data_IF_198934755508
#
_entry.id   IF_198934755508
#
_cell.length_a   1.000
_cell.length_b   1.000
_cell.length_c   1.000
_cell.angle_alpha   90.00
_cell.angle_beta   90.00
_cell.angle_gamma   90.00
#
_symmetry.space_group_name_H-M   'P 1'
#
loop_
_entity.id
_entity.type
_entity.pdbx_description
1 polymer ?
#
# COMPACT_ATOMS: atom_id res chain seq x y z
N UNK A 1 -50.25 11.40 39.04
CA UNK A 1 -49.97 11.45 37.97
C UNK A 1 -48.88 11.74 37.23
N UNK A 2 -48.12 10.68 37.25
CA UNK A 2 -46.70 11.06 37.31
C UNK A 2 -46.39 11.01 35.61
N UNK A 3 -46.15 12.45 35.03
CA UNK A 3 -45.87 12.12 33.42
C UNK A 3 -44.63 11.36 32.83
N UNK A 4 -45.04 10.17 32.10
CA UNK A 4 -43.99 9.22 31.76
C UNK A 4 -43.08 10.32 30.87
N UNK A 5 -41.43 9.75 31.46
CA UNK A 5 -40.39 10.68 30.32
C UNK A 5 -40.29 9.31 29.22
N UNK A 6 -40.81 10.29 27.62
CA UNK A 6 -40.65 9.58 26.41
C UNK A 6 -39.25 9.28 26.24
N UNK A 7 -39.09 7.80 26.12
CA UNK A 7 -37.45 7.60 26.15
C UNK A 7 -37.19 8.09 24.51
N UNK A 8 -36.27 8.98 24.75
CA UNK A 8 -35.64 9.30 23.11
C UNK A 8 -35.24 8.29 22.19
N UNK A 9 -36.04 7.77 21.34
CA UNK A 9 -35.54 6.53 20.57
C UNK A 9 -34.38 7.13 19.27
N UNK A 10 -33.42 6.97 19.34
CA UNK A 10 -31.83 7.49 18.66
C UNK A 10 -32.07 6.66 18.02
N UNK A 11 -32.63 6.54 16.16
CA UNK A 11 -32.72 5.88 15.32
C UNK A 11 -30.97 5.80 14.95
N UNK A 12 -30.49 4.34 14.69
CA UNK A 12 -29.13 4.50 14.02
C UNK A 12 -28.61 5.08 12.77
N UNK A 13 -29.92 5.05 12.26
CA UNK A 13 -29.82 5.71 10.67
C UNK A 13 -29.22 7.78 10.78
N UNK A 14 -30.01 8.23 11.93
CA UNK A 14 -29.82 9.29 12.06
C UNK A 14 -28.68 9.70 12.80
N UNK A 15 -27.94 9.23 13.65
CA UNK A 15 -26.48 8.85 13.84
C UNK A 15 -25.64 8.83 13.01
N UNK A 16 -26.00 8.15 11.81
CA UNK A 16 -24.75 7.98 10.51
C UNK A 16 -25.08 9.13 9.79
N UNK A 17 -26.33 9.63 9.51
CA UNK A 17 -26.09 10.55 8.65
C UNK A 17 -25.40 11.89 9.58
N UNK A 18 -25.62 12.22 11.05
CA UNK A 18 -24.58 13.13 11.59
C UNK A 18 -23.29 13.10 11.68
N UNK A 19 -22.77 11.83 12.19
CA UNK A 19 -21.31 11.29 12.17
C UNK A 19 -20.80 11.63 10.28
N UNK A 20 -21.39 11.50 9.14
CA UNK A 20 -21.62 11.91 8.20
C UNK A 20 -21.07 13.14 7.43
N UNK A 21 -22.09 14.03 8.25
CA UNK A 21 -21.48 15.12 8.23
C UNK A 21 -21.04 15.95 8.87
N UNK A 22 -20.89 15.31 9.78
CA UNK A 22 -19.92 15.87 11.51
C UNK A 22 -18.19 15.65 10.68
N UNK A 23 -18.25 14.45 10.01
CA UNK A 23 -17.37 13.69 10.11
C UNK A 23 -16.22 13.89 8.56
N UNK A 24 -17.06 14.02 7.95
CA UNK A 24 -16.93 13.56 6.43
C UNK A 24 -16.73 11.87 6.18
N UNK A 25 -17.33 11.56 4.80
CA UNK A 25 -16.93 9.93 4.48
C UNK A 25 -15.35 10.50 3.94
N UNK A 26 -14.65 10.05 4.91
CA UNK A 26 -13.23 9.97 4.43
C UNK A 26 -12.97 8.49 3.39
N UNK A 27 -13.37 8.42 2.17
CA UNK A 27 -13.47 7.56 1.74
C UNK A 27 -12.12 6.33 1.38
N UNK A 28 -12.89 5.44 1.35
CA UNK A 28 -11.85 4.54 2.06
C UNK A 28 -11.53 4.34 0.51
N UNK A 29 -11.44 4.98 -0.56
CA UNK A 29 -10.90 4.49 -2.28
C UNK A 29 -9.60 5.85 -2.34
N UNK A 30 -9.82 6.95 -1.39
CA UNK A 30 -9.00 7.65 -1.31
C UNK A 30 -7.61 7.57 -0.50
N UNK A 31 -7.41 6.84 0.43
CA UNK A 31 -6.89 6.46 1.49
C UNK A 31 -5.79 5.29 1.07
N UNK A 32 -6.30 4.28 0.57
CA UNK A 32 -5.51 2.81 -0.01
C UNK A 32 -5.04 3.48 -1.73
N UNK A 33 -5.27 4.81 -2.17
CA UNK A 33 -4.24 5.45 -3.23
C UNK A 33 -3.18 6.10 -2.27
N UNK A 34 -3.10 6.49 -1.49
CA UNK A 34 -2.32 7.20 -0.73
C UNK A 34 -1.23 6.47 -0.41
N UNK A 35 -1.64 5.20 0.30
CA UNK A 35 -0.60 4.32 0.83
C UNK A 35 -0.11 3.60 -0.05
N UNK A 36 -0.64 3.64 -0.82
CA UNK A 36 0.22 2.90 -2.54
C UNK A 36 1.42 3.79 -2.94
N UNK A 37 0.74 5.24 -3.78
CA UNK A 37 1.97 5.88 -3.76
C UNK A 37 2.78 6.00 -3.35
N UNK A 38 2.75 6.25 -1.74
CA UNK A 38 3.82 6.38 -0.52
C UNK A 38 4.75 5.24 -0.61
N UNK A 39 4.29 3.96 -0.88
CA UNK A 39 4.97 2.40 -1.05
C UNK A 39 5.89 2.30 -2.57
N UNK A 40 4.88 3.28 -3.41
CA UNK A 40 5.50 3.15 -4.94
C UNK A 40 7.18 4.11 -4.88
N UNK A 41 6.55 5.37 -3.79
CA UNK A 41 7.70 6.15 -3.99
C UNK A 41 9.09 5.48 -3.12
N UNK A 42 8.68 4.55 -1.83
CA UNK A 42 9.89 4.20 -1.53
C UNK A 42 10.85 3.06 -2.09
N UNK A 43 9.76 2.34 -2.87
CA UNK A 43 10.06 1.41 -3.64
C UNK A 43 11.37 2.13 -4.71
N UNK A 44 10.63 3.34 -5.20
CA UNK A 44 11.71 4.14 -6.04
C UNK A 44 13.02 4.08 -5.89
N UNK A 45 12.83 4.90 -4.56
CA UNK A 45 14.01 5.48 -3.78
C UNK A 45 15.17 4.20 -3.87
N UNK A 46 14.90 3.05 -3.21
CA UNK A 46 15.28 2.02 -2.90
C UNK A 46 16.13 1.58 -4.65
N UNK A 47 15.48 1.41 -5.42
CA UNK A 47 15.45 1.31 -6.58
C UNK A 47 16.59 2.10 -7.07
N UNK A 48 16.66 3.44 -7.29
CA UNK A 48 17.40 4.56 -7.99
C UNK A 48 18.69 4.08 -7.02
N UNK A 49 18.78 3.94 -5.41
CA UNK A 49 19.97 3.56 -5.39
C UNK A 49 20.90 2.16 -5.78
N UNK A 50 20.28 1.29 -5.98
CA UNK A 50 20.78 0.15 -6.52
C UNK A 50 21.32 0.36 -8.11
N UNK A 51 20.41 0.91 -9.09
CA UNK A 51 20.40 1.42 -9.94
C UNK A 51 21.63 2.40 -10.69
N UNK A 52 21.91 3.59 -9.72
CA UNK A 52 22.34 4.37 -9.55
C UNK A 52 21.76 5.37 -10.50
N UNK A 53 20.58 5.58 -10.86
CA UNK A 53 19.83 6.34 -11.27
C UNK A 53 18.40 6.98 -10.96
N UNK A 54 18.16 8.12 -12.02
CA UNK A 54 16.05 8.28 -11.63
C UNK A 54 15.60 7.09 -12.34
N UNK A 55 14.87 7.05 -11.34
CA UNK A 55 13.46 5.78 -12.26
C UNK A 55 12.33 6.18 -11.45
N UNK A 56 11.51 6.25 -13.43
CA UNK A 56 9.75 6.71 -12.61
C UNK A 56 9.18 5.68 -12.99
N UNK A 57 8.85 4.98 -11.56
CA UNK A 57 8.18 3.76 -11.69
C UNK A 57 6.79 4.06 -12.03
N UNK A 58 6.31 3.38 -13.14
CA UNK A 58 4.67 2.71 -13.38
C UNK A 58 4.06 1.72 -12.80
N UNK A 59 3.41 1.25 -12.53
CA UNK A 59 2.36 -0.18 -12.22
C UNK A 59 2.41 -1.04 -12.75
N UNK A 60 2.56 -0.66 -14.18
CA UNK A 60 2.27 -1.49 -15.13
C UNK A 60 3.88 -2.20 -15.65
N UNK A 61 5.18 -1.26 -15.40
CA UNK A 61 6.13 -1.87 -16.38
C UNK A 61 6.88 -3.33 -15.44
N UNK A 62 7.43 -3.90 -16.36
CA UNK A 62 8.31 -5.12 -16.07
C UNK A 62 9.30 -4.62 -15.21
N UNK A 63 9.72 -5.12 -14.72
CA UNK A 63 10.67 -5.20 -13.34
C UNK A 63 11.82 -5.43 -14.18
N UNK A 64 12.03 -6.93 -14.77
CA UNK A 64 13.32 -7.14 -15.72
C UNK A 64 13.42 -6.40 -16.93
N UNK A 65 12.24 -6.49 -17.64
CA UNK A 65 12.07 -5.78 -19.39
C UNK A 65 12.10 -4.28 -19.45
N UNK A 66 11.34 -3.10 -18.38
CA UNK A 66 11.73 -2.03 -18.75
C UNK A 66 12.26 -1.18 -18.11
N UNK A 67 12.42 -1.95 -16.95
CA UNK A 67 13.70 -1.22 -15.74
C UNK A 67 15.12 -1.73 -16.08
N UNK A 68 15.16 -2.51 -17.14
CA UNK A 68 16.72 -3.39 -17.40
C UNK A 68 17.77 -3.88 -16.29
N UNK A 69 16.59 -5.16 -15.09
CA UNK A 69 17.52 -5.37 -14.02
C UNK A 69 17.83 -6.44 -14.56
N UNK A 70 19.28 -6.65 -14.26
CA UNK A 70 19.89 -7.86 -14.75
C UNK A 70 20.15 -9.06 -13.54
N UNK A 71 20.05 -10.06 -13.28
CA UNK A 71 19.40 -11.02 -12.61
C UNK A 71 19.92 -10.67 -11.22
N UNK A 72 21.43 -9.62 -10.84
CA UNK A 72 22.16 -9.62 -9.80
C UNK A 72 21.78 -8.30 -8.95
N UNK A 73 21.68 -7.17 -10.27
CA UNK A 73 20.72 -6.07 -10.28
C UNK A 73 19.02 -6.53 -8.96
N UNK A 74 18.22 -7.07 -9.66
CA UNK A 74 17.08 -7.94 -8.94
C UNK A 74 17.49 -8.73 -7.38
N UNK A 75 18.62 -9.56 -7.39
CA UNK A 75 18.96 -9.39 -5.99
C UNK A 75 19.48 -8.80 -5.47
N UNK A 76 19.93 -7.40 -5.42
CA UNK A 76 20.38 -6.66 -4.81
C UNK A 76 19.33 -5.41 -4.34
N UNK A 77 18.37 -5.48 -5.24
CA UNK A 77 16.88 -5.09 -5.43
C UNK A 77 16.06 -5.38 -3.95
N UNK A 78 16.01 -6.98 -4.32
CA UNK A 78 15.17 -7.52 -2.90
C UNK A 78 15.80 -7.05 -1.69
N UNK A 79 16.97 -7.85 -1.82
CA UNK A 79 18.26 -7.52 -0.15
C UNK A 79 17.72 -6.01 0.29
N UNK A 80 17.79 -4.98 -0.60
CA UNK A 80 17.29 -3.55 -0.06
C UNK A 80 16.28 -3.26 0.43
N UNK A 81 15.29 -3.59 -0.50
CA UNK A 81 14.04 -3.92 0.22
C UNK A 81 13.59 -4.75 1.45
N UNK A 82 14.49 -5.71 1.91
CA UNK A 82 14.45 -6.23 3.19
C UNK A 82 14.64 -5.57 3.68
N UNK A 83 16.05 -4.83 3.65
CA UNK A 83 16.47 -4.14 4.84
C UNK A 83 15.45 -2.78 4.96
N UNK A 84 15.24 -2.18 3.94
CA UNK A 84 14.35 -1.13 3.87
C UNK A 84 13.13 -1.02 4.57
N UNK A 85 11.97 -2.42 4.53
CA UNK A 85 10.77 -2.46 4.90
C UNK A 85 10.97 -3.49 6.11
N UNK A 86 12.05 -4.07 6.85
CA UNK A 86 12.35 -4.86 7.94
C UNK A 86 11.04 -6.04 7.58
N UNK A 87 11.41 -6.74 6.05
CA UNK A 87 10.63 -7.79 6.10
C UNK A 87 11.59 -8.89 5.19
N UNK A 88 11.13 -10.05 5.11
CA UNK A 88 11.99 -11.05 4.59
C UNK A 88 11.31 -11.66 3.23
N UNK A 89 11.94 -11.42 2.01
CA UNK A 89 10.83 -11.64 0.62
C UNK A 89 11.08 -12.92 0.11
N UNK A 90 10.57 -13.85 0.23
CA UNK A 90 10.60 -15.25 -0.33
C UNK A 90 11.08 -15.19 -1.64
N UNK A 91 11.86 -16.55 -2.30
CA UNK A 91 12.32 -16.29 -3.51
C UNK A 91 11.18 -16.79 -4.65
N UNK A 92 10.30 -17.61 -4.31
CA UNK A 92 9.23 -17.96 -4.89
C UNK A 92 8.18 -17.11 -4.89
N UNK A 93 8.13 -15.79 -3.94
CA UNK A 93 7.19 -14.97 -4.43
C UNK A 93 7.96 -13.42 -5.37
N UNK A 94 9.15 -13.67 -4.95
CA UNK A 94 9.83 -12.97 -6.47
C UNK A 94 10.07 -13.26 -7.53
N UNK A 95 9.92 -14.77 -7.86
CA UNK A 95 9.31 -15.48 -8.80
C UNK A 95 8.17 -14.88 -9.70
N UNK A 96 7.17 -14.62 -8.69
CA UNK A 96 6.11 -14.52 -9.55
C UNK A 96 5.62 -13.08 -9.58
N UNK A 97 6.88 -11.84 -9.03
CA UNK A 97 6.35 -10.70 -9.49
C UNK A 97 7.13 -10.80 -11.09
N UNK A 98 5.70 -9.88 -11.76
CA UNK A 98 6.52 -9.71 -13.10
C UNK A 98 6.59 -8.16 -12.93
N UNK A 99 5.70 -7.19 -12.40
CA UNK A 99 5.18 -5.92 -12.47
C UNK A 99 5.56 -5.34 -11.18
N UNK A 100 5.57 -3.67 -11.06
CA UNK A 100 6.17 -2.92 -9.99
C UNK A 100 4.75 -3.14 -9.02
N UNK A 101 3.35 -2.96 -9.98
CA UNK A 101 2.35 -3.65 -9.08
C UNK A 101 2.13 -5.07 -8.35
N UNK A 102 2.86 -6.17 -8.85
CA UNK A 102 2.74 -7.30 -8.39
C UNK A 102 3.75 -6.70 -7.30
N UNK A 103 4.94 -6.11 -7.33
CA UNK A 103 5.87 -6.00 -6.09
C UNK A 103 5.30 -5.35 -5.20
N UNK A 104 4.47 -4.39 -5.61
CA UNK A 104 3.59 -3.35 -4.37
C UNK A 104 2.92 -4.16 -3.53
N UNK A 105 2.18 -5.55 -4.41
CA UNK A 105 0.81 -5.79 -3.68
C UNK A 105 1.88 -7.33 -2.32
N UNK A 106 3.06 -7.65 -2.94
CA UNK A 106 4.23 -8.74 -1.99
C UNK A 106 4.71 -8.08 -0.81
N UNK A 107 5.08 -6.79 -1.59
CA UNK A 107 5.72 -6.08 -0.18
C UNK A 107 4.58 -5.48 0.94
N UNK A 108 3.27 -4.71 0.42
CA UNK A 108 2.19 -4.98 1.27
C UNK A 108 1.86 -6.45 2.00
N UNK A 109 1.63 -7.49 1.36
CA UNK A 109 1.26 -8.38 1.93
C UNK A 109 2.26 -9.17 3.28
N UNK A 110 3.54 -8.97 2.86
CA UNK A 110 4.42 -9.31 3.47
C UNK A 110 4.32 -8.59 4.78
N UNK A 111 4.15 -6.98 4.86
CA UNK A 111 4.16 -6.04 5.56
C UNK A 111 3.07 -6.17 7.05
N UNK A 112 1.91 -6.66 6.31
CA UNK A 112 0.51 -6.93 6.91
C UNK A 112 0.79 -8.62 7.75
N UNK A 113 1.67 -9.73 7.77
CA UNK A 113 1.79 -10.48 8.18
C UNK A 113 2.95 -10.22 9.37
N UNK A 114 4.03 -9.30 9.17
CA UNK A 114 4.78 -8.89 9.91
C UNK A 114 4.43 -8.65 11.36
#
# INVERSE_FOLDING_TARGET
MLAGAETLQIDDNSIFSALTTKYGSVRLDEKMSEEKNELLAEISEVLETVVNRRVELRTDMNIVNDLGLDSIAVMNFCMALEDKFDISIPLHDMASVVTVDDLAKTIQALRSNA
#
